data_IF_495892688109
#
_entry.id   IF_495892688109
#
_cell.length_a   1.000
_cell.length_b   1.000
_cell.length_c   1.000
_cell.angle_alpha   90.00
_cell.angle_beta   90.00
_cell.angle_gamma   90.00
#
_symmetry.space_group_name_H-M   'P 1'
#
loop_
_entity.id
_entity.type
_entity.pdbx_description
1 polymer ?
#
# COMPACT_ATOMS: atom_id res chain seq x y z
N UNK A 1 -17.53 -8.36 -5.54
CA UNK A 1 -17.30 -7.28 -5.12
C UNK A 1 -18.37 -6.45 -4.11
N UNK A 2 -17.57 -6.39 -2.58
CA UNK A 2 -18.77 -6.04 -1.63
C UNK A 2 -18.84 -4.72 -1.26
N UNK A 3 -18.36 -3.91 -2.33
CA UNK A 3 -18.76 -1.98 -1.95
C UNK A 3 -18.82 -1.42 -3.75
N UNK A 4 -19.56 -1.58 -4.48
CA UNK A 4 -19.88 -1.19 -5.68
C UNK A 4 -19.64 0.89 -5.31
N UNK A 5 -20.39 1.46 -4.79
CA UNK A 5 -20.13 2.85 -4.49
C UNK A 5 -18.34 3.29 -3.86
N UNK A 6 -17.74 2.56 -2.86
CA UNK A 6 -16.82 2.68 -2.59
C UNK A 6 -15.60 2.08 -3.74
N UNK A 7 -15.99 1.55 -4.50
CA UNK A 7 -15.09 1.04 -5.88
C UNK A 7 -15.38 2.55 -6.41
N UNK A 8 -15.83 2.90 -6.78
CA UNK A 8 -16.49 3.64 -7.89
C UNK A 8 -15.23 5.48 -7.40
N UNK A 9 -14.82 5.29 -5.89
CA UNK A 9 -13.87 6.39 -5.23
C UNK A 9 -12.52 5.99 -5.16
N UNK A 10 -12.47 5.06 -5.41
CA UNK A 10 -11.06 3.99 -4.57
C UNK A 10 -10.79 2.59 -5.69
N UNK A 11 -10.75 2.73 -6.95
CA UNK A 11 -11.09 1.77 -8.10
C UNK A 11 -10.24 0.71 -7.87
N UNK A 12 -8.94 0.96 -6.69
CA UNK A 12 -7.82 -0.01 -6.51
C UNK A 12 -8.18 -1.12 -5.24
N UNK A 13 -7.66 -2.36 -5.35
CA UNK A 13 -7.29 -2.93 -4.05
C UNK A 13 -6.33 -2.85 -3.06
N UNK A 14 -5.88 -2.90 -2.71
CA UNK A 14 -4.32 -2.75 -1.92
C UNK A 14 -3.76 -4.61 -1.04
N UNK A 15 -2.84 -5.00 -1.27
CA UNK A 15 -2.22 -6.24 -0.54
C UNK A 15 -1.06 -5.48 0.42
N UNK A 16 -1.07 -5.97 1.47
CA UNK A 16 -0.46 -5.42 2.23
C UNK A 16 0.79 -6.77 2.88
N UNK A 17 1.64 -7.56 1.89
CA UNK A 17 2.11 -8.29 2.88
C UNK A 17 3.05 -8.18 3.53
N UNK A 18 3.72 -9.11 4.13
CA UNK A 18 5.09 -8.80 5.67
C UNK A 18 5.95 -8.37 4.19
N UNK A 19 6.65 -7.37 5.19
CA UNK A 19 8.65 -7.08 4.29
C UNK A 19 9.28 -8.22 4.30
N UNK A 20 9.86 -8.66 3.30
CA UNK A 20 11.21 -9.40 3.42
C UNK A 20 12.65 -8.58 4.39
N UNK A 21 12.83 -7.72 4.47
CA UNK A 21 13.94 -7.03 5.36
C UNK A 21 13.26 -6.98 6.90
N UNK A 22 11.87 -6.73 7.17
CA UNK A 22 11.73 -6.39 8.55
C UNK A 22 10.44 -7.67 8.87
N UNK A 23 10.34 -7.85 10.70
CA UNK A 23 9.78 -8.53 11.51
C UNK A 23 8.46 -8.05 11.81
N UNK A 24 7.29 -7.75 11.24
CA UNK A 24 6.32 -6.55 11.20
C UNK A 24 7.42 -5.45 11.29
N UNK A 25 7.06 -4.59 12.65
CA UNK A 25 8.22 -3.04 12.28
C UNK A 25 9.38 -3.21 13.08
N UNK A 26 10.02 -4.65 13.58
CA UNK A 26 11.22 -4.82 13.76
C UNK A 26 12.23 -4.57 12.99
N UNK A 27 13.16 -4.14 13.24
CA UNK A 27 14.30 -3.69 12.78
C UNK A 27 14.11 -2.52 11.20
N UNK A 28 13.16 -2.27 11.07
CA UNK A 28 12.40 -0.99 9.96
C UNK A 28 13.59 0.49 10.56
N UNK A 29 14.21 0.28 11.68
CA UNK A 29 14.98 1.73 11.77
C UNK A 29 16.71 1.29 11.50
N UNK A 30 17.10 -0.15 10.93
CA UNK A 30 18.77 -0.44 11.27
C UNK A 30 18.55 -0.40 9.85
N UNK A 31 19.61 -0.18 9.75
CA UNK A 31 20.12 0.78 8.12
C UNK A 31 20.90 -0.40 7.66
N UNK A 32 20.89 -1.46 7.62
CA UNK A 32 21.89 -2.73 6.92
C UNK A 32 20.16 -3.30 6.32
N UNK A 33 19.16 -3.23 7.23
CA UNK A 33 17.62 -3.89 7.07
C UNK A 33 17.14 -3.38 5.95
N UNK A 34 17.02 -2.04 6.81
CA UNK A 34 16.41 -0.72 5.53
C UNK A 34 17.44 -0.39 4.26
N UNK A 35 18.35 -0.81 3.90
CA UNK A 35 19.30 -0.71 2.55
C UNK A 35 18.68 -2.20 2.10
N UNK A 36 18.45 -3.81 2.65
CA UNK A 36 18.16 -4.79 1.69
C UNK A 36 16.70 -5.20 1.51
N UNK A 37 16.22 -4.20 2.16
CA UNK A 37 14.26 -3.48 1.98
C UNK A 37 14.33 -2.82 0.46
N UNK A 38 15.16 -2.13 0.67
CA UNK A 38 14.60 -0.47 0.33
C UNK A 38 13.93 0.70 0.93
N UNK A 39 13.71 1.92 0.37
CA UNK A 39 13.08 2.46 0.83
C UNK A 39 10.96 2.61 0.61
N UNK A 40 10.59 3.08 1.43
CA UNK A 40 8.59 2.72 0.97
C UNK A 40 8.07 2.93 -0.35
N UNK A 41 7.74 1.29 -0.80
CA UNK A 41 7.34 1.89 -2.21
C UNK A 41 6.20 1.39 -2.56
N UNK A 42 5.34 1.32 -3.18
CA UNK A 42 4.29 0.61 -4.10
C UNK A 42 4.16 0.35 -5.61
N UNK A 43 3.68 -1.05 -5.60
CA UNK A 43 4.40 -1.51 -6.69
C UNK A 43 2.57 -1.62 -7.42
N UNK A 44 2.90 -1.27 -8.70
CA UNK A 44 1.88 -0.96 -9.74
C UNK A 44 1.75 -1.42 -10.52
N UNK A 45 0.72 -2.07 -11.38
CA UNK A 45 -0.03 -2.86 -12.78
C UNK A 45 1.10 -1.63 -13.66
N UNK A 46 1.73 -2.15 -14.48
CA UNK A 46 2.00 -0.64 -15.97
C UNK A 46 0.66 0.04 -16.71
N UNK A 47 -0.68 -0.69 -16.34
CA UNK A 47 -1.29 -0.05 -17.15
C UNK A 47 -2.32 0.95 -16.65
N UNK A 48 -2.19 0.88 -15.20
CA UNK A 48 -2.71 0.93 -13.57
C UNK A 48 -1.88 2.42 -13.41
N UNK A 49 -0.60 2.61 -13.83
CA UNK A 49 0.54 3.46 -13.87
C UNK A 49 -0.03 4.25 -14.94
N UNK A 50 0.18 4.01 -15.90
CA UNK A 50 -0.24 4.31 -17.64
C UNK A 50 -1.60 5.46 -17.19
N UNK A 51 -2.48 4.88 -16.78
CA UNK A 51 -4.05 5.78 -16.83
C UNK A 51 -3.73 6.37 -15.60
N UNK A 52 -2.79 6.76 -14.97
CA UNK A 52 -2.26 7.59 -13.34
C UNK A 52 -1.31 8.52 -14.06
N UNK A 53 -1.01 8.61 -15.31
CA UNK A 53 0.60 9.01 -15.57
C UNK A 53 2.05 9.02 -14.78
N UNK A 54 1.73 7.56 -13.67
CA UNK A 54 2.78 7.89 -12.55
C UNK A 54 4.20 6.40 -13.68
N UNK A 55 5.39 7.29 -13.46
CA UNK A 55 6.42 6.60 -14.17
C UNK A 55 7.53 5.98 -12.50
N UNK A 56 8.35 4.99 -13.23
CA UNK A 56 8.72 4.07 -12.39
C UNK A 56 10.07 5.25 -11.47
N UNK A 57 9.81 4.88 -10.33
CA UNK A 57 10.90 5.74 -9.36
C UNK A 57 9.84 7.02 -8.99
N UNK A 58 8.94 6.80 -9.51
CA UNK A 58 7.84 8.34 -9.21
C UNK A 58 7.31 8.39 -7.63
N UNK A 59 7.19 9.48 -6.63
CA UNK A 59 6.73 9.43 -5.38
C UNK A 59 5.16 9.73 -5.52
N UNK A 60 5.01 8.71 -5.15
CA UNK A 60 2.99 8.11 -5.38
C UNK A 60 2.45 8.61 -4.01
N UNK A 61 1.03 8.96 -3.96
CA UNK A 61 0.41 8.75 -2.45
C UNK A 61 -0.68 8.22 -2.53
N UNK A 62 -1.13 7.27 -1.81
CA UNK A 62 -2.11 6.26 -1.42
C UNK A 62 -3.08 6.51 -0.30
N UNK A 63 -3.97 6.69 -1.08
CA UNK A 63 -5.15 6.81 0.12
C UNK A 63 -6.47 6.85 -0.18
N UNK A 64 -6.97 6.45 1.19
CA UNK A 64 -9.04 6.53 1.23
C UNK A 64 -9.23 7.59 1.65
N UNK A 65 -10.18 7.33 2.55
CA UNK A 65 -10.68 8.28 3.74
C UNK A 65 -10.80 8.47 4.30
N UNK A 66 -9.58 6.88 5.20
CA UNK A 66 -8.97 7.01 6.67
C UNK A 66 -7.62 7.47 6.95
N UNK A 67 -6.75 7.57 5.60
CA UNK A 67 -5.73 7.88 5.97
C UNK A 67 -4.87 7.90 4.57
N UNK A 68 -4.09 8.11 4.72
CA UNK A 68 -2.72 8.22 3.14
C UNK A 68 -1.13 7.68 3.52
N UNK A 69 -0.58 7.35 2.84
CA UNK A 69 0.87 6.77 2.63
C UNK A 69 1.67 7.19 1.52
N UNK A 70 3.01 7.86 1.79
CA UNK A 70 3.51 7.70 0.54
C UNK A 70 4.82 6.69 0.25
N UNK A 71 4.83 6.62 -1.20
CA UNK A 71 5.98 5.46 -1.89
C UNK A 71 6.57 5.92 -2.59
N UNK A 72 7.70 4.82 -3.05
CA UNK A 72 8.14 5.27 -4.63
C UNK A 72 7.41 4.24 -5.34
N UNK A 73 6.69 4.53 -6.31
CA UNK A 73 6.25 3.86 -7.79
C UNK A 73 7.18 2.65 -7.82
N UNK A 74 6.93 1.59 -7.77
CA UNK A 74 7.54 0.25 -9.01
C UNK A 74 6.32 -0.24 -9.78
N UNK A 75 7.04 -0.66 -10.90
CA UNK A 75 6.07 -0.58 -11.88
C UNK A 75 6.14 -2.19 -12.35
N UNK A 76 6.36 -3.13 -11.79
CA UNK A 76 6.80 -4.83 -12.13
C UNK A 76 5.56 -5.16 -13.32
N UNK A 77 5.62 -6.26 -13.68
CA UNK A 77 4.67 -6.90 -14.98
C UNK A 77 3.79 -7.96 -13.78
N UNK A 78 3.88 -8.16 -12.84
CA UNK A 78 3.64 -9.63 -12.12
C UNK A 78 2.53 -8.92 -11.31
N UNK A 79 2.29 -7.71 -11.03
CA UNK A 79 0.48 -7.46 -10.37
C UNK A 79 -0.02 -7.22 -11.35
N UNK A 80 -1.34 -7.82 -10.90
CA UNK A 80 -2.46 -8.08 -11.81
C UNK A 80 -3.22 -6.31 -11.55
N UNK A 81 -4.09 -6.21 -12.54
CA UNK A 81 -4.78 -4.45 -12.92
C UNK A 81 -5.44 -4.41 -12.00
N UNK A 82 -5.65 -3.54 -11.54
CA UNK A 82 -6.94 -2.95 -10.03
C UNK A 82 -6.25 -3.23 -9.17
N UNK A 83 -4.81 -3.94 -9.03
CA UNK A 83 -4.38 -4.50 -7.47
C UNK A 83 -3.23 -3.34 -7.42
N UNK A 84 -2.62 -3.11 -6.33
CA UNK A 84 -1.75 -2.44 -5.69
C UNK A 84 -0.70 -3.22 -4.27
N UNK A 85 0.28 -3.16 -4.29
CA UNK A 85 1.17 -4.07 -2.95
C UNK A 85 2.00 -2.88 -2.49
N UNK A 86 1.93 -2.59 -1.41
CA UNK A 86 2.63 -2.19 -0.32
C UNK A 86 2.90 -2.89 1.06
N UNK A 87 4.52 -3.09 0.95
CA UNK A 87 4.71 -4.08 2.38
C UNK A 87 4.43 -3.58 3.74
N UNK A 88 3.95 -4.35 4.29
CA UNK A 88 4.10 -4.03 6.07
C UNK A 88 5.23 -3.26 6.56
N UNK A 89 5.60 -2.84 7.68
CA UNK A 89 6.62 -2.75 8.85
C UNK A 89 7.33 -1.64 8.77
N UNK A 90 7.25 -0.80 7.70
CA UNK A 90 7.76 0.83 7.58
C UNK A 90 7.70 1.70 9.05
N UNK A 91 8.44 2.38 9.35
CA UNK A 91 8.30 3.34 10.47
C UNK A 91 7.81 4.61 10.00
N UNK A 92 6.32 5.06 10.93
CA UNK A 92 6.08 6.32 10.15
C UNK A 92 6.90 7.34 10.89
N UNK A 93 8.30 7.53 11.69
CA UNK A 93 9.18 8.08 11.85
C UNK A 93 10.12 8.84 11.33
N UNK A 94 10.20 7.57 10.01
CA UNK A 94 11.28 7.76 8.97
C UNK A 94 10.28 7.84 7.70
N UNK A 95 9.00 8.41 7.22
CA UNK A 95 8.26 7.83 6.79
C UNK A 95 6.97 8.52 6.24
N UNK A 96 6.36 8.98 5.16
CA UNK A 96 4.98 9.89 5.12
C UNK A 96 3.70 8.94 5.39
N UNK A 97 4.01 8.97 6.81
CA UNK A 97 2.51 7.13 6.72
C UNK A 97 3.03 6.14 6.40
N UNK A 98 1.87 4.94 7.07
CA UNK A 98 3.00 3.49 6.05
C UNK A 98 1.44 2.88 6.28
N UNK A 99 1.35 2.06 5.15
CA UNK A 99 0.23 0.94 4.83
C UNK A 99 -0.95 0.79 5.62
N UNK A 100 -0.77 0.92 7.06
CA UNK A 100 -1.97 0.29 7.95
C UNK A 100 -3.04 1.64 8.03
N UNK A 101 -2.57 2.99 7.57
CA UNK A 101 -2.88 4.09 8.08
C UNK A 101 -4.57 4.16 6.88
N UNK A 102 -4.64 3.26 6.37
CA UNK A 102 -5.86 2.98 5.27
C UNK A 102 -7.01 2.09 5.37
N UNK A 103 -6.51 1.13 6.80
CA UNK A 103 -6.99 -0.39 7.17
C UNK A 103 -8.36 0.63 7.69
N UNK A 104 -9.31 -0.54 7.41
CA UNK A 104 -10.53 -0.26 8.10
C UNK A 104 -10.23 -0.53 9.75
N UNK A 105 -10.84 -0.03 10.78
CA UNK A 105 -10.90 -0.41 12.14
C UNK A 105 -12.31 -1.33 12.69
N UNK A 106 -12.71 -2.11 11.17
CA UNK A 106 -13.78 -2.76 11.32
C UNK A 106 -13.96 -4.86 11.88
N UNK A 107 -14.02 -4.99 12.13
CA UNK A 107 -14.44 -6.21 12.47
C UNK A 107 -15.36 -6.98 11.51
N UNK A 108 -15.13 -8.45 11.45
CA UNK A 108 -15.43 -9.63 10.56
C UNK A 108 -16.59 -10.11 11.25
N UNK A 109 -17.44 -10.56 10.53
CA UNK A 109 -18.51 -10.73 11.04
C UNK A 109 -18.69 -12.22 11.60
N UNK A 110 -17.39 -13.19 10.89
CA UNK A 110 -17.60 -14.13 11.86
C UNK A 110 -16.10 -13.96 13.17
N UNK A 111 -16.63 -13.89 13.94
CA UNK A 111 -15.90 -14.13 15.18
C UNK A 111 -14.83 -12.88 15.22
N UNK A 112 -15.58 -11.91 15.00
CA UNK A 112 -14.56 -10.37 15.55
C UNK A 112 -13.61 -10.36 14.89
N UNK A 113 -12.93 -11.36 13.61
CA UNK A 113 -11.65 -11.15 12.89
C UNK A 113 -11.62 -9.82 12.45
N UNK A 114 -10.06 -9.49 12.33
CA UNK A 114 -10.13 -7.90 11.31
C UNK A 114 -10.04 -8.23 9.92
N UNK A 115 -10.30 -7.08 9.39
CA UNK A 115 -10.57 -6.93 7.90
C UNK A 115 -9.24 -6.04 7.04
N UNK A 116 -7.98 -6.19 7.48
CA UNK A 116 -7.09 -5.35 7.34
C UNK A 116 -6.49 -5.57 5.43
N UNK A 117 -6.98 -6.98 4.79
CA UNK A 117 -6.69 -7.34 3.74
C UNK A 117 -7.94 -6.87 2.59
N UNK A 118 -8.67 -6.39 3.35
CA UNK A 118 -9.90 -5.32 2.12
C UNK A 118 -9.86 -3.86 2.11
N UNK A 119 -9.02 -3.35 1.40
CA UNK A 119 -9.18 -2.21 1.55
C UNK A 119 -8.98 -1.46 -0.35
N UNK A 120 -10.02 -0.17 0.02
CA UNK A 120 -9.63 0.01 -1.61
C UNK A 120 -9.52 1.65 -1.52
N UNK A 121 -8.47 1.89 -2.37
CA UNK A 121 -7.73 2.65 -2.44
C UNK A 121 -7.35 3.51 -3.76
N UNK A 122 -7.08 4.74 -3.69
CA UNK A 122 -6.65 5.46 -4.92
C UNK A 122 -5.45 5.61 -4.67
N UNK A 123 -4.78 5.88 -6.04
CA UNK A 123 -2.93 6.88 -5.89
C UNK A 123 -2.88 7.27 -6.92
N UNK A 124 -1.82 8.48 -6.44
CA UNK A 124 -1.78 9.68 -7.00
C UNK A 124 -0.38 10.00 -7.50
N UNK A 125 -0.14 11.10 -8.26
CA UNK A 125 1.09 11.68 -8.23
C UNK A 125 1.86 12.58 -6.57
N UNK A 126 2.68 12.49 -5.93
CA UNK A 126 2.81 12.98 -4.38
C UNK A 126 3.53 14.12 -4.59
#
# INVERSE_FOLDING_TARGET
>A
DSNPALAARYPLSIISPKSHGFLNSCYANVTEKIKGQGEQFVLINPADADMRGIDEGAKVRVFNDRGAFEGEARIPRDVNPGIVVATLGYWRQLNNGTVNCISAAEFGDMGHSTTFSDNLVQVELG
#
